data_IF_307960410350
#
_entry.id   IF_307960410350
#
_cell.length_a   1.000
_cell.length_b   1.000
_cell.length_c   1.000
_cell.angle_alpha   90.00
_cell.angle_beta   90.00
_cell.angle_gamma   90.00
#
_symmetry.space_group_name_H-M   'P 1'
#
loop_
_entity.id
_entity.type
_entity.pdbx_description
1 polymer ?
#
# COMPACT_ATOMS: atom_id res chain seq x y z
N UNK A 1 53.97 2.06 8.54
CA UNK A 1 52.87 1.09 8.14
C UNK A 1 51.83 2.41 7.11
N UNK A 2 50.99 1.95 6.32
CA UNK A 2 50.86 2.91 5.23
C UNK A 2 49.32 3.43 5.72
N UNK A 3 48.92 4.37 4.94
CA UNK A 3 47.41 5.19 4.96
C UNK A 3 46.80 4.30 3.90
N UNK A 4 46.35 3.42 3.49
CA UNK A 4 46.28 2.67 2.97
C UNK A 4 45.24 1.07 3.33
N UNK A 5 44.12 1.66 4.04
CA UNK A 5 42.59 0.88 4.34
C UNK A 5 41.29 1.42 5.29
N UNK A 6 41.37 2.70 3.94
CA UNK A 6 39.89 3.44 3.81
C UNK A 6 39.09 2.17 3.30
N UNK A 7 37.92 1.39 3.94
CA UNK A 7 37.47 1.29 3.22
C UNK A 7 36.24 2.26 1.90
N UNK A 8 36.24 1.89 0.89
CA UNK A 8 35.58 2.20 -0.28
C UNK A 8 33.89 2.62 0.08
N UNK A 9 33.75 4.10 0.51
CA UNK A 9 32.49 4.40 1.12
C UNK A 9 31.60 4.43 -0.94
N UNK A 10 31.86 3.54 -1.36
CA UNK A 10 30.70 3.45 -2.20
C UNK A 10 29.75 1.83 -2.70
N UNK A 11 29.74 1.33 -1.30
CA UNK A 11 28.03 0.23 -1.23
C UNK A 11 27.06 1.36 -2.09
N UNK A 12 27.05 1.60 -3.33
CA UNK A 12 25.45 1.94 -4.03
C UNK A 12 24.61 1.21 -2.89
N UNK A 13 23.58 2.27 -1.85
CA UNK A 13 22.84 1.35 -1.81
C UNK A 13 21.68 1.14 -2.73
N UNK A 14 21.82 -0.49 -2.89
CA UNK A 14 20.53 -1.06 -3.94
C UNK A 14 19.50 -0.44 -2.79
N UNK A 15 18.78 0.06 -3.41
CA UNK A 15 17.52 0.63 -2.79
C UNK A 15 16.35 -0.34 -3.30
N UNK A 16 15.96 -0.93 -1.85
CA UNK A 16 14.85 -2.23 -1.88
C UNK A 16 13.74 -1.43 -2.68
N UNK A 17 13.24 -1.14 -3.92
CA UNK A 17 12.39 -0.65 -4.23
C UNK A 17 10.74 -1.62 -3.23
N UNK A 18 10.39 -0.37 -2.51
CA UNK A 18 9.17 -1.05 -1.83
C UNK A 18 8.15 -1.76 -2.65
N UNK A 19 8.20 -0.67 -3.83
CA UNK A 19 6.55 -0.60 -5.39
C UNK A 19 7.10 -1.23 -6.34
N UNK A 20 6.44 -2.33 -7.00
CA UNK A 20 6.64 -2.20 -8.10
C UNK A 20 5.27 -3.37 -8.97
N UNK A 21 5.41 -3.56 -9.70
CA UNK A 21 4.18 -4.57 -10.46
C UNK A 21 4.48 -5.98 -9.93
N UNK A 22 3.32 -6.92 -9.39
CA UNK A 22 4.00 -8.09 -9.41
C UNK A 22 4.25 -8.88 -10.70
N UNK A 23 5.41 -9.64 -10.81
CA UNK A 23 5.76 -10.48 -12.29
C UNK A 23 5.04 -11.39 -12.05
N UNK A 24 4.98 -12.11 -10.64
CA UNK A 24 3.91 -13.07 -10.56
C UNK A 24 3.32 -12.76 -10.03
N UNK A 25 1.85 -13.41 -9.89
CA UNK A 25 0.62 -13.33 -9.21
C UNK A 25 -0.29 -14.16 -8.81
N UNK A 26 0.15 -14.56 -7.44
CA UNK A 26 -0.36 -15.87 -6.85
C UNK A 26 -1.66 -16.26 -6.02
N UNK A 27 -2.16 -16.59 -5.77
CA UNK A 27 -2.84 -16.55 -4.07
C UNK A 27 -3.56 -15.86 -4.01
N UNK A 28 -4.16 -14.99 -5.16
CA UNK A 28 -4.92 -13.34 -4.94
C UNK A 28 -6.11 -13.94 -5.71
N UNK A 29 -6.52 -14.76 -6.41
CA UNK A 29 -7.11 -14.92 -7.55
C UNK A 29 -8.52 -14.28 -7.46
N UNK A 30 -8.83 -14.83 -6.14
CA UNK A 30 -10.25 -15.08 -5.44
C UNK A 30 -10.57 -13.33 -5.34
N UNK A 31 -9.55 -12.54 -4.81
CA UNK A 31 -9.62 -10.97 -4.81
C UNK A 31 -10.25 -10.36 -5.99
N UNK A 32 -9.08 -10.88 -7.25
CA UNK A 32 -9.61 -10.12 -8.33
C UNK A 32 -10.72 -10.41 -8.87
N UNK A 33 -11.20 -11.86 -8.94
CA UNK A 33 -12.47 -12.70 -8.71
C UNK A 33 -13.51 -11.82 -8.36
N UNK A 34 -13.47 -11.10 -6.96
CA UNK A 34 -14.91 -10.43 -6.21
C UNK A 34 -14.78 -9.25 -7.20
N UNK A 35 -13.09 -8.56 -7.36
CA UNK A 35 -13.01 -7.16 -8.23
C UNK A 35 -14.32 -7.03 -9.66
N UNK A 36 -13.71 -8.30 -10.37
CA UNK A 36 -14.12 -8.30 -11.33
C UNK A 36 -15.99 -8.61 -11.65
N UNK A 37 -16.15 -9.22 -10.71
CA UNK A 37 -17.68 -9.28 -10.18
C UNK A 37 -18.46 -7.94 -10.24
N UNK A 38 -17.67 -7.17 -8.67
CA UNK A 38 -18.18 -5.36 -9.02
C UNK A 38 -18.04 -5.04 -9.74
N UNK A 39 -16.65 -5.28 -11.10
CA UNK A 39 -16.96 -4.42 -12.37
C UNK A 39 -18.26 -4.48 -12.86
N UNK A 40 -18.85 -5.97 -13.14
CA UNK A 40 -20.19 -6.04 -13.86
C UNK A 40 -20.94 -5.65 -13.47
N UNK A 41 -21.31 -5.32 -12.12
CA UNK A 41 -22.14 -5.59 -11.13
C UNK A 41 -22.85 -3.64 -11.77
N UNK A 42 -21.67 -3.36 -11.66
CA UNK A 42 -21.62 -1.87 -10.91
C UNK A 42 -22.16 -1.43 -12.79
N UNK A 43 -21.54 -2.10 -13.69
CA UNK A 43 -22.14 -1.63 -15.13
C UNK A 43 -23.73 -1.89 -15.07
N UNK A 44 -24.28 -3.08 -15.04
CA UNK A 44 -25.62 -3.74 -14.66
C UNK A 44 -26.58 -2.79 -14.28
N UNK A 45 -25.89 -2.26 -12.76
CA UNK A 45 -26.62 -1.80 -11.75
C UNK A 45 -26.48 0.18 -12.31
N UNK A 46 -25.86 0.17 -12.76
CA UNK A 46 -25.65 1.59 -13.29
C UNK A 46 -24.69 2.57 -12.15
N UNK A 47 -24.36 1.86 -11.32
CA UNK A 47 -24.19 2.12 -9.93
C UNK A 47 -22.63 2.19 -9.60
N UNK A 48 -22.12 2.66 -8.50
CA UNK A 48 -21.13 2.83 -7.96
C UNK A 48 -20.60 1.47 -6.71
N UNK A 49 -19.53 1.85 -6.32
CA UNK A 49 -19.57 1.24 -5.21
C UNK A 49 -17.40 1.78 -4.63
N UNK A 50 -17.40 1.09 -3.48
CA UNK A 50 -16.17 1.37 -3.11
C UNK A 50 -14.91 0.08 -2.58
N UNK A 51 -13.91 -0.17 -3.18
CA UNK A 51 -13.37 -1.65 -3.35
C UNK A 51 -12.20 -1.50 -2.31
N UNK A 52 -11.72 -1.71 -1.12
CA UNK A 52 -10.95 -1.42 -0.23
C UNK A 52 -10.28 -2.64 -0.38
N UNK A 53 -8.52 -2.11 -0.20
CA UNK A 53 -7.60 -2.93 0.08
C UNK A 53 -6.93 -2.58 0.92
N UNK A 54 -6.43 -3.29 2.32
CA UNK A 54 -5.39 -2.83 3.64
C UNK A 54 -4.03 -4.09 3.86
N UNK A 55 -3.42 -3.36 4.17
CA UNK A 55 -2.60 -4.57 4.60
C UNK A 55 -1.26 -3.64 5.07
N UNK A 56 -0.33 -4.39 5.72
CA UNK A 56 0.89 -3.67 5.90
C UNK A 56 1.61 -3.56 4.98
N UNK A 57 2.72 -2.49 4.79
CA UNK A 57 4.22 -2.30 3.60
C UNK A 57 4.75 -3.60 3.08
N UNK A 58 5.09 -3.60 1.69
CA UNK A 58 5.20 -5.08 1.28
C UNK A 58 4.72 -6.27 1.51
N UNK A 59 2.93 -6.10 1.53
CA UNK A 59 2.05 -7.32 1.31
C UNK A 59 1.33 -6.99 -0.28
N UNK A 60 1.93 -6.63 -1.17
CA UNK A 60 1.93 -6.84 -2.51
C UNK A 60 0.35 -5.95 -2.87
N UNK A 61 0.01 -4.86 -2.33
CA UNK A 61 -1.20 -3.77 -2.26
C UNK A 61 -0.96 -3.30 -3.66
N UNK A 62 -0.16 -2.86 -4.36
CA UNK A 62 0.24 -1.50 -5.39
C UNK A 62 0.46 -2.89 -6.83
N UNK A 63 1.11 -4.34 -6.50
CA UNK A 63 0.55 -5.00 -7.62
C UNK A 63 -0.58 -5.79 -7.77
N UNK A 64 -1.52 -5.30 -6.36
CA UNK A 64 -2.96 -6.43 -6.38
C UNK A 64 -3.90 -4.83 -7.62
N UNK A 65 -3.21 -3.66 -7.05
CA UNK A 65 -4.01 -2.11 -7.76
C UNK A 65 -3.30 -1.89 -9.48
N UNK A 66 -2.37 -2.95 -10.21
CA UNK A 66 -2.01 -3.08 -10.91
C UNK A 66 -2.77 -3.77 -11.66
N UNK A 67 -3.28 -4.97 -11.24
CA UNK A 67 -3.94 -6.38 -11.88
C UNK A 67 -5.68 -5.95 -11.51
N UNK A 68 -5.93 -5.36 -11.20
CA UNK A 68 -7.46 -4.40 -10.89
C UNK A 68 -7.50 -3.49 -12.13
N UNK A 69 -6.28 -2.45 -12.09
CA UNK A 69 -6.12 -1.73 -13.36
C UNK A 69 -6.53 -2.28 -14.77
N UNK A 70 -5.53 -3.13 -14.73
CA UNK A 70 -5.60 -3.88 -15.84
C UNK A 70 -6.40 -4.50 -16.55
N UNK A 71 -7.69 -4.47 -15.21
CA UNK A 71 -8.71 -5.65 -15.89
C UNK A 71 -9.87 -4.87 -15.74
N UNK A 72 -9.94 -3.61 -15.10
CA UNK A 72 -11.05 -2.71 -15.30
C UNK A 72 -10.60 -1.84 -17.02
N UNK A 73 -9.49 -1.76 -17.31
CA UNK A 73 -8.93 -1.46 -18.79
C UNK A 73 -9.42 -2.48 -19.72
N UNK A 74 -9.16 -3.52 -19.61
CA UNK A 74 -9.90 -4.73 -20.18
C UNK A 74 -10.80 -4.63 -20.71
N UNK A 75 -12.05 -4.28 -19.35
CA UNK A 75 -13.65 -3.88 -19.31
C UNK A 75 -13.96 -2.49 -19.83
N UNK A 76 -13.01 -1.84 -20.39
CA UNK A 76 -13.23 -0.49 -21.20
C UNK A 76 -13.60 0.77 -20.37
N UNK A 77 -13.40 0.15 -19.30
CA UNK A 77 -13.24 1.66 -18.09
C UNK A 77 -12.32 2.51 -18.20
N UNK A 78 -12.54 3.87 -18.09
CA UNK A 78 -11.74 4.64 -17.56
C UNK A 78 -11.14 4.66 -16.26
N UNK A 79 -10.14 4.45 -16.61
CA UNK A 79 -9.10 4.80 -15.25
C UNK A 79 -8.23 6.07 -15.09
N UNK A 80 -7.91 6.69 -13.43
CA UNK A 80 -6.94 7.31 -13.60
C UNK A 80 -6.69 7.14 -12.05
N UNK A 81 -5.93 7.64 -11.81
CA UNK A 81 -4.92 7.88 -10.32
C UNK A 81 -5.68 8.80 -9.47
N UNK A 82 -6.13 9.08 -8.48
CA UNK A 82 -6.24 10.14 -7.95
C UNK A 82 -5.53 10.38 -6.15
N UNK A 83 -5.37 11.80 -5.71
CA UNK A 83 -4.76 12.01 -4.92
C UNK A 83 -6.04 12.15 -3.69
N UNK A 84 -6.13 11.53 -2.22
CA UNK A 84 -6.81 12.25 -1.38
C UNK A 84 -7.82 13.53 -1.59
N UNK A 85 -6.90 14.99 -2.10
CA UNK A 85 -7.53 15.95 -2.53
C UNK A 85 -8.23 16.06 -3.69
N UNK A 86 -8.31 15.28 -4.27
CA UNK A 86 -9.47 15.05 -5.37
C UNK A 86 -10.62 14.64 -5.18
N UNK A 87 -11.22 14.29 -4.01
CA UNK A 87 -12.60 14.04 -3.13
C UNK A 87 -13.26 15.13 -2.87
N UNK A 88 -12.12 16.74 -2.57
CA UNK A 88 -12.94 17.57 -2.28
C UNK A 88 -12.68 18.95 -3.04
N UNK A 89 -11.63 18.89 -4.00
CA UNK A 89 -11.22 19.55 -4.90
C UNK A 89 -11.40 19.18 -6.43
N UNK A 90 -12.27 19.66 -6.96
CA UNK A 90 -12.75 20.16 -8.43
C UNK A 90 -11.47 20.36 -9.16
N UNK A 91 -10.36 21.26 -9.05
CA UNK A 91 -9.37 21.34 -9.84
C UNK A 91 -8.09 20.09 -9.66
N UNK A 92 -7.79 19.66 -8.42
CA UNK A 92 -7.31 18.23 -8.32
C UNK A 92 -7.95 17.50 -9.22
N UNK A 93 -9.03 16.79 -9.03
CA UNK A 93 -9.97 16.10 -9.52
C UNK A 93 -9.54 16.25 -11.28
N UNK A 94 -9.86 17.25 -12.03
CA UNK A 94 -9.98 17.50 -13.02
C UNK A 94 -8.25 17.59 -13.74
N UNK A 95 -6.92 18.23 -12.58
CA UNK A 95 -5.57 17.45 -12.95
C UNK A 95 -6.15 15.71 -13.54
N UNK A 96 -6.01 15.34 -12.11
CA UNK A 96 -5.97 13.52 -12.24
C UNK A 96 -6.44 12.74 -13.67
N UNK A 97 -7.58 13.50 -13.36
CA UNK A 97 -8.33 13.27 -15.16
C UNK A 97 -7.81 13.69 -16.35
N UNK A 98 -7.22 14.51 -16.62
CA UNK A 98 -5.89 14.97 -17.84
C UNK A 98 -7.06 15.82 -18.89
N UNK A 99 -7.93 15.98 -17.58
CA UNK A 99 -9.03 17.50 -17.93
C UNK A 99 -8.48 19.06 -18.07
N UNK A 100 -7.45 19.14 -17.22
CA UNK A 100 -7.33 20.18 -16.75
C UNK A 100 -6.98 21.70 -17.55
N UNK A 101 -6.17 20.87 -19.12
CA UNK A 101 -6.00 22.01 -19.91
C UNK A 101 -7.25 22.12 -20.38
N UNK A 102 -8.16 21.39 -20.99
CA UNK A 102 -9.39 21.67 -21.67
C UNK A 102 -10.40 22.33 -21.01
N UNK A 103 -10.32 22.05 -19.52
CA UNK A 103 -11.25 23.38 -19.03
C UNK A 103 -10.17 24.99 -18.78
N UNK A 104 -9.26 25.17 -19.04
CA UNK A 104 -8.70 26.34 -18.88
C UNK A 104 -9.05 26.64 -20.71
N UNK A 105 -9.03 25.78 -21.29
CA UNK A 105 -9.67 26.49 -22.87
C UNK A 105 -10.63 27.37 -22.90
N UNK A 106 -11.70 27.48 -22.23
CA UNK A 106 -12.77 28.05 -22.13
C UNK A 106 -12.88 29.38 -21.20
N UNK A 107 -11.81 30.00 -21.24
CA UNK A 107 -11.46 30.95 -19.78
C UNK A 107 -10.98 32.06 -21.07
N UNK A 108 -10.79 31.72 -22.54
CA UNK A 108 -10.76 32.65 -23.63
C UNK A 108 -12.55 32.95 -23.76
N UNK A 109 -12.50 34.10 -23.06
CA UNK A 109 -13.51 34.89 -23.72
C UNK A 109 -14.03 34.79 -25.29
N UNK A 110 -15.10 33.80 -25.23
CA UNK A 110 -16.17 33.63 -26.73
C UNK A 110 -16.81 35.16 -26.63
N UNK A 111 -16.02 36.44 -26.70
CA UNK A 111 -17.00 37.41 -27.37
C UNK A 111 -17.68 36.67 -28.71
N UNK A 112 -18.58 35.76 -28.40
CA UNK A 112 -19.63 35.74 -29.51
C UNK A 112 -19.91 37.06 -29.64
N UNK A 113 -20.12 37.62 -30.44
CA UNK A 113 -20.30 38.86 -31.34
C UNK A 113 -21.43 39.18 -31.65
N UNK A 114 -22.16 39.34 -30.77
CA UNK A 114 -24.08 40.11 -30.66
C UNK A 114 -23.47 41.21 -31.16
N UNK A 115 -23.45 42.10 -32.57
CA UNK A 115 -23.63 42.86 -33.00
C UNK A 115 -25.04 43.33 -33.26
N UNK A 116 -26.23 43.40 -32.29
CA UNK A 116 -27.00 44.27 -31.60
C UNK A 116 -28.20 44.17 -31.41
N UNK A 117 -28.43 44.90 -30.53
CA UNK A 117 -29.63 44.95 -29.41
C UNK A 117 -29.50 45.12 -27.77
N UNK A 118 -29.51 46.22 -27.56
CA UNK A 118 -29.78 46.57 -25.64
C UNK A 118 -28.30 45.85 -25.00
N UNK A 119 -28.31 46.60 -23.81
CA UNK A 119 -27.62 46.21 -22.78
C UNK A 119 -28.43 45.23 -21.53
N UNK A 120 -27.38 44.28 -21.77
CA UNK A 120 -26.96 43.76 -20.27
C UNK A 120 -26.07 42.75 -20.34
N UNK A 121 -24.86 43.64 -19.51
CA UNK A 121 -23.27 42.83 -19.73
C UNK A 121 -23.90 41.75 -18.57
N UNK A 122 -24.54 40.52 -18.87
CA UNK A 122 -24.27 39.05 -18.15
C UNK A 122 -22.77 38.52 -18.14
N UNK A 123 -22.03 38.62 -17.15
CA UNK A 123 -20.73 37.98 -16.73
C UNK A 123 -21.48 36.30 -16.35
N UNK A 124 -21.93 36.00 -17.21
CA UNK A 124 -21.74 34.45 -17.23
C UNK A 124 -20.34 33.65 -16.52
N UNK A 125 -20.64 33.67 -15.23
CA UNK A 125 -19.60 32.98 -14.14
C UNK A 125 -20.31 31.60 -13.99
N UNK A 126 -19.62 30.88 -15.61
CA UNK A 126 -19.74 29.42 -15.30
C UNK A 126 -19.97 28.94 -14.10
N UNK A 127 -20.96 27.97 -13.54
CA UNK A 127 -21.21 27.70 -11.91
C UNK A 127 -19.22 26.68 -12.40
N UNK A 128 -19.11 27.14 -10.62
CA UNK A 128 -17.90 26.39 -10.09
C UNK A 128 -18.01 24.68 -10.15
N UNK A 129 -17.81 23.98 -11.40
CA UNK A 129 -17.75 22.32 -11.14
C UNK A 129 -17.76 21.86 -10.27
N UNK A 130 -18.73 20.84 -9.25
CA UNK A 130 -18.35 20.28 -7.99
C UNK A 130 -17.66 19.52 -8.10
N UNK A 131 -17.07 18.52 -7.12
CA UNK A 131 -16.48 17.25 -7.49
C UNK A 131 -17.62 16.22 -8.43
N UNK A 132 -18.94 16.18 -7.92
CA UNK A 132 -19.93 15.22 -7.75
C UNK A 132 -20.36 15.95 -9.65
N UNK A 133 -20.32 16.83 -10.27
CA UNK A 133 -20.62 17.44 -11.04
C UNK A 133 -19.76 16.84 -12.20
N UNK A 134 -18.14 16.80 -11.80
CA UNK A 134 -17.08 16.62 -12.56
C UNK A 134 -17.43 14.71 -12.82
N UNK A 135 -17.72 13.81 -11.87
CA UNK A 135 -17.65 12.63 -11.48
C UNK A 135 -18.98 11.87 -12.63
N UNK A 136 -19.90 12.67 -12.41
CA UNK A 136 -21.20 12.64 -13.07
C UNK A 136 -20.84 13.30 -14.89
N UNK A 137 -19.82 13.58 -15.12
CA UNK A 137 -19.86 14.19 -16.49
C UNK A 137 -19.04 12.71 -17.21
N UNK A 138 -19.54 12.28 -18.00
CA UNK A 138 -19.32 11.39 -19.29
C UNK A 138 -19.99 9.98 -19.19
N UNK A 139 -20.03 9.18 -20.44
CA UNK A 139 -20.62 8.43 -20.75
C UNK A 139 -19.66 7.07 -20.72
N UNK A 140 -18.62 6.71 -20.28
CA UNK A 140 -17.98 5.88 -19.40
C UNK A 140 -17.93 5.00 -18.37
N UNK A 141 -17.86 4.34 -17.57
CA UNK A 141 -17.82 3.71 -16.63
C UNK A 141 -16.27 3.88 -15.96
N UNK A 142 -16.22 4.70 -14.85
CA UNK A 142 -14.99 5.34 -13.93
C UNK A 142 -14.45 4.00 -12.88
N UNK A 143 -13.08 3.92 -12.94
CA UNK A 143 -12.11 3.73 -11.81
C UNK A 143 -11.28 4.71 -11.29
N UNK A 144 -11.59 5.15 -9.94
CA UNK A 144 -11.41 5.89 -9.30
C UNK A 144 -9.80 4.89 -8.85
N UNK A 145 -8.90 5.33 -8.26
CA UNK A 145 -7.39 4.50 -7.81
C UNK A 145 -7.14 5.56 -6.97
N UNK A 146 -7.31 5.34 -5.28
CA UNK A 146 -6.54 6.19 -4.48
C UNK A 146 -5.43 4.83 -3.37
N UNK A 147 -4.35 5.63 -3.60
CA UNK A 147 -2.88 4.69 -3.14
C UNK A 147 -3.46 5.87 -1.82
N UNK A 148 -2.26 5.34 -0.83
CA UNK A 148 -2.54 5.83 0.69
C UNK A 148 -3.43 6.34 1.16
N UNK A 149 -4.58 5.55 1.49
CA UNK A 149 -6.30 6.10 1.31
C UNK A 149 -6.16 6.35 2.72
N UNK A 150 -5.29 5.84 3.71
CA UNK A 150 -5.44 6.15 5.56
C UNK A 150 -4.97 7.22 5.86
N UNK A 151 -4.49 8.29 4.68
CA UNK A 151 -4.60 9.49 4.97
C UNK A 151 -5.53 10.01 4.74
N UNK A 152 -7.00 9.78 4.77
CA UNK A 152 -8.07 10.32 4.87
C UNK A 152 -8.49 9.95 6.81
N UNK A 153 -7.96 9.62 7.02
CA UNK A 153 -8.15 9.30 8.56
C UNK A 153 -7.17 10.00 9.53
N UNK A 154 -6.56 10.89 9.11
CA UNK A 154 -5.34 12.01 9.67
C UNK A 154 -6.93 13.12 10.25
N UNK A 155 -6.85 14.05 10.63
CA UNK A 155 -7.62 14.73 11.66
C UNK A 155 -7.97 16.20 10.57
N UNK A 156 -6.41 16.36 9.74
CA UNK A 156 -6.09 17.59 9.21
C UNK A 156 -6.50 16.93 7.56
N UNK A 157 -6.90 15.99 7.23
CA UNK A 157 -7.05 15.22 5.90
C UNK A 157 -8.49 14.94 5.95
N UNK A 158 -9.73 14.77 5.39
CA UNK A 158 -9.80 16.49 4.43
C UNK A 158 -9.52 17.29 5.38
N UNK A 159 -9.16 18.94 5.38
CA UNK A 159 -9.95 19.97 6.12
C UNK A 159 -10.99 20.08 6.11
N UNK A 160 -11.04 20.75 7.59
CA UNK A 160 -12.24 20.98 7.93
C UNK A 160 -13.53 21.60 6.81
N UNK A 161 -12.99 22.96 6.52
CA UNK A 161 -13.91 23.25 5.50
C UNK A 161 -14.21 22.76 4.58
N UNK A 162 -13.72 21.23 4.26
CA UNK A 162 -13.40 20.38 3.10
C UNK A 162 -14.07 18.94 3.22
N UNK A 163 -14.36 18.63 4.60
CA UNK A 163 -14.88 17.76 5.21
C UNK A 163 -15.88 16.84 4.50
N UNK A 164 -17.16 17.61 4.99
CA UNK A 164 -18.71 17.63 4.56
C UNK A 164 -18.70 17.48 2.75
N UNK A 165 -17.71 18.19 1.62
CA UNK A 165 -17.87 17.70 0.41
C UNK A 165 -16.92 16.05 0.09
N UNK A 166 -16.26 15.88 1.14
CA UNK A 166 -15.41 14.63 0.63
C UNK A 166 -16.36 13.65 1.49
N UNK A 167 -17.22 13.26 2.36
CA UNK A 167 -17.99 12.75 2.87
C UNK A 167 -19.06 12.21 1.30
N UNK A 168 -19.37 13.62 1.15
CA UNK A 168 -20.37 13.59 0.11
C UNK A 168 -20.46 12.79 -0.98
N UNK A 169 -18.88 13.04 -1.77
CA UNK A 169 -18.51 12.55 -2.65
C UNK A 169 -18.56 10.73 -2.44
N UNK A 170 -17.64 10.97 -0.90
CA UNK A 170 -17.04 9.10 -1.35
C UNK A 170 -18.84 8.28 -1.04
N UNK A 171 -19.90 8.88 -0.45
CA UNK A 171 -21.29 8.61 0.33
C UNK A 171 -21.42 7.93 -1.43
N UNK A 172 -21.42 9.30 -2.66
CA UNK A 172 -22.21 8.87 -3.14
C UNK A 172 -21.53 7.88 -4.22
N UNK A 173 -20.27 8.07 -4.56
CA UNK A 173 -19.45 6.61 -4.98
C UNK A 173 -19.81 5.70 -4.52
N UNK A 174 -19.87 5.48 -3.58
CA UNK A 174 -20.14 4.15 -2.56
C UNK A 174 -21.23 3.38 -2.84
N UNK A 175 -22.18 4.24 -2.63
CA UNK A 175 -23.98 3.66 -2.56
C UNK A 175 -24.16 3.97 -4.01
N UNK A 176 -23.53 4.71 -4.99
CA UNK A 176 -23.59 4.10 -6.46
C UNK A 176 -24.72 5.55 -6.63
N UNK A 177 -24.44 6.56 -6.17
CA UNK A 177 -25.60 7.95 -6.10
C UNK A 177 -25.15 8.62 -7.50
N UNK A 178 -23.85 8.28 -8.26
CA UNK A 178 -23.40 9.18 -9.76
C UNK A 178 -24.29 8.80 -11.10
N UNK A 179 -24.75 9.39 -11.89
CA UNK A 179 -25.32 9.40 -13.01
C UNK A 179 -24.49 8.35 -13.89
N UNK A 180 -23.26 7.69 -13.88
CA UNK A 180 -22.62 7.01 -14.37
C UNK A 180 -22.03 5.69 -13.21
N UNK A 181 -21.48 4.36 -14.03
CA UNK A 181 -20.52 3.56 -12.64
C UNK A 181 -19.43 4.35 -12.74
N UNK A 182 -18.94 4.57 -11.20
CA UNK A 182 -18.09 4.39 -9.97
C UNK A 182 -17.11 3.89 -9.27
N UNK A 183 -16.32 3.31 -9.61
CA UNK A 183 -15.48 2.67 -8.55
C UNK A 183 -14.13 3.38 -7.92
N UNK A 184 -14.14 3.51 -6.89
CA UNK A 184 -13.24 4.07 -6.25
C UNK A 184 -12.69 2.36 -5.42
N UNK A 185 -11.14 1.90 -5.57
CA UNK A 185 -10.52 1.04 -5.42
C UNK A 185 -9.30 1.63 -4.80
N UNK A 186 -9.43 1.82 -3.65
CA UNK A 186 -8.68 2.49 -2.37
C UNK A 186 -8.09 1.30 -1.94
N UNK A 187 -6.37 2.00 -1.77
CA UNK A 187 -4.95 0.78 -0.71
C UNK A 187 -4.51 1.78 0.17
N UNK A 188 -4.30 1.23 1.19
CA UNK A 188 -3.87 1.60 2.30
C UNK A 188 -3.07 0.83 3.39
N UNK A 189 -2.67 1.38 4.03
CA UNK A 189 -2.04 1.07 5.64
C UNK A 189 -3.40 0.51 6.41
N UNK A 190 -2.83 -0.85 7.57
CA UNK A 190 -4.09 -1.31 8.51
C UNK A 190 -5.46 -0.73 8.88
N UNK A 191 -4.92 0.85 9.19
CA UNK A 191 -5.70 1.79 9.15
C UNK A 191 -6.98 2.66 8.47
N UNK A 192 -6.78 1.95 7.25
CA UNK A 192 -7.19 2.62 5.92
C UNK A 192 -9.09 1.95 6.52
N UNK A 193 -9.65 1.27 6.78
CA UNK A 193 -11.03 0.82 7.01
C UNK A 193 -11.16 1.56 8.01
N UNK A 194 -10.71 2.23 8.85
CA UNK A 194 -10.73 2.87 10.25
C UNK A 194 -11.15 4.38 9.60
N UNK A 195 -9.96 4.60 8.59
CA UNK A 195 -10.41 6.12 8.38
C UNK A 195 -11.29 6.24 7.51
N UNK A 196 -12.06 5.15 6.68
CA UNK A 196 -13.50 5.36 5.51
C UNK A 196 -14.63 5.01 6.74
N UNK A 197 -14.28 4.39 7.71
CA UNK A 197 -15.43 4.65 9.16
C UNK A 197 -15.63 6.06 9.83
N UNK A 198 -14.78 6.72 9.93
CA UNK A 198 -15.27 8.16 10.25
C UNK A 198 -15.50 9.08 9.27
N UNK A 199 -15.23 8.63 7.92
CA UNK A 199 -16.05 9.29 6.71
C UNK A 199 -17.14 8.37 6.43
N UNK A 200 -17.78 7.70 7.54
CA UNK A 200 -19.02 7.46 7.27
C UNK A 200 -19.61 6.31 6.26
N UNK A 201 -18.21 5.45 5.78
CA UNK A 201 -18.16 4.35 4.63
C UNK A 201 -17.72 3.43 5.98
N UNK A 202 -18.65 2.57 6.50
CA UNK A 202 -18.90 1.50 6.95
C UNK A 202 -18.62 0.28 6.79
N UNK A 203 -19.67 -0.23 5.69
CA UNK A 203 -20.49 -1.17 5.27
C UNK A 203 -20.15 -1.41 3.36
N UNK A 204 -18.63 -2.22 3.82
CA UNK A 204 -18.75 -2.80 2.11
C UNK A 204 -19.61 -3.80 1.65
N UNK A 205 -19.46 -4.26 0.16
CA UNK A 205 -20.48 -4.90 -0.53
C UNK A 205 -19.53 -6.39 0.25
N UNK A 206 -19.87 -7.42 -0.39
CA UNK A 206 -19.14 -8.61 0.36
C UNK A 206 -18.16 -9.00 -0.62
N UNK A 207 -17.06 -9.09 -0.21
CA UNK A 207 -15.87 -9.24 -1.13
C UNK A 207 -15.10 -7.71 -1.93
N UNK A 208 -15.77 -6.66 -1.13
CA UNK A 208 -14.92 -5.58 -1.68
C UNK A 208 -13.88 -5.36 -0.38
N UNK A 209 -13.96 -5.52 0.61
CA UNK A 209 -12.62 -5.09 1.76
C UNK A 209 -12.08 -6.31 1.57
N UNK A 210 -10.53 -6.11 1.71
CA UNK A 210 -9.73 -6.95 1.50
C UNK A 210 -8.52 -6.57 2.28
N UNK A 211 -8.01 -7.27 3.36
CA UNK A 211 -6.49 -7.41 3.93
C UNK A 211 -5.87 -8.29 3.62
N UNK A 212 -4.76 -7.52 3.22
CA UNK A 212 -3.77 -8.34 2.46
C UNK A 212 -2.20 -8.68 3.65
N UNK A 213 -2.03 -10.24 3.89
CA UNK A 213 -1.03 -10.22 4.57
C UNK A 213 0.12 -11.36 4.09
N UNK A 214 0.43 -12.51 4.51
CA UNK A 214 1.73 -13.47 3.76
C UNK A 214 0.04 -14.06 2.72
N UNK A 215 1.84 -14.37 1.67
CA UNK A 215 0.76 -15.58 0.66
C UNK A 215 0.59 -17.07 1.74
N UNK A 216 -0.34 -17.49 1.09
CA UNK A 216 -0.36 -19.10 1.55
C UNK A 216 0.78 -20.09 1.75
N UNK A 217 0.88 -20.92 1.45
CA UNK A 217 2.19 -21.91 1.24
C UNK A 217 1.87 -22.16 -0.07
N UNK A 218 1.21 -22.41 -0.76
CA UNK A 218 0.46 -22.91 -1.94
C UNK A 218 1.03 -21.95 -3.25
N UNK A 219 0.55 -20.70 -2.92
CA UNK A 219 1.01 -19.40 -3.44
C UNK A 219 2.41 -18.76 -3.47
N UNK A 220 2.78 -19.18 -2.18
CA UNK A 220 4.35 -18.25 -2.35
C UNK A 220 5.19 -19.79 -3.00
N UNK A 221 5.15 -20.83 -2.99
CA UNK A 221 5.64 -22.09 -4.06
C UNK A 221 5.31 -21.72 -5.66
N UNK A 222 4.42 -21.36 -5.45
CA UNK A 222 4.07 -21.15 -6.86
C UNK A 222 4.61 -19.66 -7.54
N UNK A 223 4.31 -18.95 -6.63
CA UNK A 223 5.53 -17.29 -7.45
C UNK A 223 6.74 -17.84 -7.03
N UNK A 224 7.91 -18.37 -5.82
CA UNK A 224 8.93 -19.12 -6.13
C UNK A 224 9.66 -19.63 -7.56
N UNK A 225 8.38 -21.48 -7.48
CA UNK A 225 8.56 -21.80 -8.58
C UNK A 225 8.67 -21.32 -10.40
N UNK A 226 8.08 -20.30 -10.37
CA UNK A 226 7.36 -19.19 -11.62
C UNK A 226 9.06 -18.77 -11.67
N UNK A 227 9.47 -17.98 -10.54
CA UNK A 227 10.53 -16.92 -10.71
C UNK A 227 11.89 -17.52 -10.85
N UNK A 228 11.77 -18.88 -10.13
CA UNK A 228 13.12 -19.56 -10.16
C UNK A 228 13.59 -20.14 -11.91
N UNK A 229 12.29 -20.89 -12.33
CA UNK A 229 12.09 -21.48 -13.51
C UNK A 229 12.64 -20.30 -14.59
N UNK A 230 11.66 -19.36 -14.61
CA UNK A 230 11.33 -18.40 -16.00
C UNK A 230 12.10 -17.74 -16.08
N UNK A 231 12.56 -17.19 -14.78
CA UNK A 231 13.64 -16.20 -14.73
C UNK A 231 15.18 -16.41 -14.65
N UNK A 232 15.05 -17.01 -13.34
CA UNK A 232 16.22 -18.21 -12.90
C UNK A 232 17.06 -18.82 -14.14
N UNK A 233 16.47 -19.39 -15.17
CA UNK A 233 16.42 -20.48 -16.23
C UNK A 233 17.52 -21.97 -15.40
N UNK A 234 16.48 -22.02 -14.51
CA UNK A 234 17.01 -23.23 -13.35
C UNK A 234 16.89 -24.73 -13.95
N UNK A 235 17.94 -25.35 -14.42
CA UNK A 235 17.62 -26.93 -14.61
C UNK A 235 17.32 -27.76 -13.53
N UNK A 236 16.70 -28.69 -13.52
CA UNK A 236 16.11 -29.98 -12.46
C UNK A 236 14.60 -29.06 -12.09
N UNK A 237 14.91 -29.92 -10.97
CA UNK A 237 13.99 -29.60 -9.81
C UNK A 237 14.03 -28.75 -8.87
N UNK A 238 13.73 -26.91 -8.68
CA UNK A 238 13.94 -26.15 -7.64
C UNK A 238 13.34 -26.83 -6.56
N UNK A 239 12.39 -28.10 -6.12
CA UNK A 239 12.04 -27.78 -4.54
C UNK A 239 12.63 -27.78 -3.89
N UNK A 240 13.53 -28.17 -3.54
CA UNK A 240 14.79 -27.71 -2.34
C UNK A 240 15.14 -26.45 -2.05
N UNK A 241 15.38 -26.31 -2.79
CA UNK A 241 15.69 -24.12 -3.25
C UNK A 241 14.34 -23.36 -2.34
N UNK A 242 13.53 -24.28 -3.19
CA UNK A 242 11.96 -23.29 -3.22
C UNK A 242 11.45 -23.41 -1.49
N UNK A 243 11.83 -24.76 -0.74
CA UNK A 243 11.89 -25.44 0.78
C UNK A 243 12.42 -24.27 1.66
N UNK A 244 13.41 -24.00 1.05
CA UNK A 244 14.80 -23.48 1.57
C UNK A 244 14.29 -21.62 1.87
N UNK A 245 14.13 -21.03 0.42
CA UNK A 245 13.85 -20.06 1.12
C UNK A 245 12.41 -19.54 1.90
N UNK A 246 11.06 -20.65 1.16
CA UNK A 246 9.97 -20.22 1.88
C UNK A 246 10.10 -20.33 3.21
N UNK A 247 10.82 -20.93 3.81
CA UNK A 247 11.37 -21.00 5.50
C UNK A 247 11.95 -19.45 5.55
N UNK A 248 12.39 -18.73 5.11
CA UNK A 248 12.88 -17.45 5.63
C UNK A 248 11.31 -16.52 5.31
N UNK A 249 11.13 -16.17 4.17
CA UNK A 249 10.03 -15.47 3.70
C UNK A 249 8.97 -15.12 4.35
N UNK A 250 8.31 -16.35 4.92
CA UNK A 250 7.37 -16.82 5.49
C UNK A 250 5.89 -16.35 4.49
N UNK A 251 6.04 -16.50 3.49
CA UNK A 251 5.06 -16.21 2.35
C UNK A 251 4.92 -14.28 2.77
N UNK A 252 5.60 -13.54 2.75
CA UNK A 252 5.45 -12.05 2.99
C UNK A 252 6.34 -12.02 1.89
N UNK A 253 5.04 -11.26 0.86
CA UNK A 253 5.81 -10.97 -1.02
C UNK A 253 6.87 -9.86 -0.91
N UNK A 254 6.96 -9.12 -0.52
CA UNK A 254 8.59 -8.30 -0.21
C UNK A 254 9.74 -9.21 0.02
N UNK A 255 9.68 -9.74 0.98
CA UNK A 255 10.69 -11.23 1.40
C UNK A 255 11.04 -11.94 0.26
N UNK A 256 10.12 -12.61 -0.57
CA UNK A 256 9.77 -13.46 -1.52
C UNK A 256 10.52 -12.56 -2.80
N UNK A 257 10.03 -11.58 -2.97
CA UNK A 257 11.09 -10.99 -3.70
C UNK A 257 12.39 -11.00 -3.73
N UNK A 258 12.82 -10.06 -2.35
CA UNK A 258 14.18 -10.07 -2.07
C UNK A 258 15.01 -11.57 -2.24
N UNK A 259 14.70 -12.52 -1.70
CA UNK A 259 15.24 -13.99 -1.90
C UNK A 259 15.07 -14.52 -3.30
N UNK A 260 14.06 -14.51 -4.27
CA UNK A 260 13.40 -15.10 -5.35
C UNK A 260 14.70 -14.48 -6.48
N UNK A 261 14.92 -12.68 -5.93
CA UNK A 261 15.62 -12.26 -7.03
C UNK A 261 17.13 -12.71 -6.84
N UNK A 262 17.49 -12.77 -5.53
CA UNK A 262 19.01 -13.09 -5.26
C UNK A 262 19.13 -14.63 -5.90
N UNK A 263 18.19 -15.67 -5.80
CA UNK A 263 18.12 -17.03 -6.24
C UNK A 263 18.13 -16.84 -7.97
N UNK A 264 17.30 -15.95 -8.50
CA UNK A 264 17.47 -16.22 -10.23
C UNK A 264 18.62 -15.62 -10.70
N UNK A 265 19.08 -14.71 -9.88
CA UNK A 265 20.89 -13.77 -10.66
C UNK A 265 21.50 -15.05 -10.44
N UNK A 266 21.59 -15.77 -9.43
CA UNK A 266 22.52 -16.89 -8.66
C UNK A 266 22.33 -17.86 -9.68
N UNK A 267 21.17 -18.58 -10.26
CA UNK A 267 21.07 -19.18 -11.03
C UNK A 267 21.22 -19.44 -12.47
N UNK A 268 21.24 -17.88 -13.01
CA UNK A 268 21.77 -17.34 -14.23
C UNK A 268 23.13 -17.57 -13.91
N UNK A 269 23.84 -16.96 -12.92
CA UNK A 269 25.84 -17.27 -12.97
C UNK A 269 25.94 -18.49 -12.96
N UNK A 270 25.31 -19.77 -12.20
CA UNK A 270 25.58 -20.87 -12.08
C UNK A 270 25.21 -21.61 -13.34
N UNK A 271 24.83 -20.96 -14.57
CA UNK A 271 24.71 -21.71 -16.05
C UNK A 271 23.59 -22.24 -15.99
N UNK A 272 22.59 -21.97 -14.99
CA UNK A 272 21.19 -22.83 -14.36
C UNK A 272 21.16 -23.94 -13.03
N UNK A 273 22.06 -23.88 -13.28
CA UNK A 273 22.40 -24.92 -11.68
C UNK A 273 22.03 -24.51 -10.37
N UNK A 274 21.98 -25.75 -9.32
CA UNK A 274 21.12 -25.13 -7.92
C UNK A 274 21.97 -25.48 -6.93
N UNK A 275 23.27 -24.84 -6.81
CA UNK A 275 24.58 -25.22 -5.48
C UNK A 275 23.95 -25.14 -4.67
N UNK A 276 24.61 -26.18 -3.45
CA UNK A 276 24.53 -25.06 -1.94
C UNK A 276 25.18 -24.18 -1.83
N UNK A 277 26.64 -23.64 -2.44
CA UNK A 277 27.36 -22.61 -2.38
C UNK A 277 26.37 -21.51 -3.01
N UNK A 278 25.29 -22.00 -4.12
CA UNK A 278 24.78 -20.67 -4.49
C UNK A 278 23.59 -20.20 -3.55
N UNK A 279 22.88 -21.59 -3.31
CA UNK A 279 22.29 -20.41 -2.49
C UNK A 279 22.47 -20.53 -0.89
N UNK A 280 23.93 -20.54 -0.59
CA UNK A 280 24.46 -19.67 0.78
C UNK A 280 24.49 -18.30 0.41
N UNK A 281 24.61 -18.18 -0.97
CA UNK A 281 25.44 -16.63 -1.33
C UNK A 281 23.26 -16.39 -1.61
N UNK A 282 22.70 -16.74 -1.80
CA UNK A 282 20.96 -16.29 -1.70
C UNK A 282 20.44 -16.01 -0.49
N UNK A 283 20.92 -16.98 0.06
CA UNK A 283 20.51 -16.54 1.90
C UNK A 283 21.08 -15.44 2.26
N UNK A 284 22.01 -15.07 2.14
CA UNK A 284 23.09 -14.26 2.45
C UNK A 284 22.90 -12.29 1.92
N UNK A 285 22.45 -12.48 0.71
CA UNK A 285 22.17 -11.64 0.15
C UNK A 285 20.53 -10.96 0.62
N UNK A 286 19.43 -12.34 0.28
CA UNK A 286 17.86 -12.05 0.58
C UNK A 286 17.54 -11.68 2.52
N UNK A 287 18.77 -12.15 3.29
CA UNK A 287 19.04 -11.43 4.77
C UNK A 287 19.57 -9.91 4.50
N UNK A 288 20.17 -9.64 3.85
CA UNK A 288 20.61 -8.24 3.75
C UNK A 288 19.81 -7.22 3.06
N UNK A 289 18.96 -7.74 2.41
CA UNK A 289 17.47 -6.77 1.79
C UNK A 289 16.74 -6.97 2.94
N UNK A 290 16.46 -7.63 3.22
CA UNK A 290 15.22 -8.00 4.30
C UNK A 290 15.77 -7.19 5.45
N UNK A 291 17.00 -7.23 6.02
CA UNK A 291 17.27 -6.27 6.79
C UNK A 291 17.59 -4.92 6.66
N UNK A 292 17.99 -4.55 5.19
CA UNK A 292 17.74 -2.99 4.75
C UNK A 292 16.07 -2.84 4.88
N UNK A 293 14.60 -3.30 4.04
CA UNK A 293 13.67 -3.44 4.65
C UNK A 293 13.14 -3.10 5.40
N UNK A 294 13.35 -3.94 6.86
CA UNK A 294 13.43 -3.57 8.37
C UNK A 294 14.01 -2.16 9.06
N UNK A 295 15.26 -1.71 8.18
CA UNK A 295 15.72 -0.29 8.84
C UNK A 295 15.13 0.56 8.16
N UNK A 296 14.99 0.29 6.60
CA UNK A 296 13.90 1.43 5.64
C UNK A 296 12.67 1.97 7.42
N UNK A 297 11.75 0.83 7.68
CA UNK A 297 10.57 1.29 8.24
C UNK A 297 10.88 1.89 9.41
N UNK A 298 11.89 1.16 10.24
CA UNK A 298 12.29 1.86 11.65
C UNK A 298 13.16 3.33 11.54
N UNK A 299 13.35 3.67 9.85
CA UNK A 299 14.14 4.94 9.45
C UNK A 299 13.18 6.17 10.43
N UNK A 300 13.83 6.91 11.50
CA UNK A 300 13.32 8.29 11.59
C UNK A 300 12.90 7.79 13.47
N UNK A 301 12.83 6.61 13.69
CA UNK A 301 12.47 6.06 14.74
C UNK A 301 14.36 6.20 15.59
N UNK A 302 14.54 6.86 16.83
CA UNK A 302 15.58 6.25 17.60
C UNK A 302 16.08 4.81 17.66
N UNK A 303 17.12 5.29 18.45
CA UNK A 303 17.57 4.33 18.87
C UNK A 303 17.13 3.29 20.14
N UNK A 304 16.69 4.24 21.14
CA UNK A 304 15.83 4.88 22.38
C UNK A 304 14.96 3.74 22.43
N UNK A 305 14.10 4.72 21.47
CA UNK A 305 12.35 4.75 20.72
C UNK A 305 12.48 2.88 20.47
N UNK A 306 13.17 2.31 19.21
CA UNK A 306 13.48 1.23 18.98
C UNK A 306 13.79 -0.15 20.16
N UNK A 307 14.38 0.64 21.01
CA UNK A 307 14.46 -0.63 22.49
C UNK A 307 13.58 -0.52 22.77
N UNK A 308 12.65 0.68 23.09
CA UNK A 308 11.07 0.35 23.83
C UNK A 308 10.21 -0.41 23.38
N UNK A 309 9.98 -0.26 21.93
CA UNK A 309 9.14 -0.90 21.02
C UNK A 309 9.68 -2.36 21.53
N UNK A 310 11.07 -2.99 20.95
CA UNK A 310 11.42 -4.49 20.97
C UNK A 310 11.08 -4.87 22.36
N UNK A 311 11.06 -4.30 23.60
CA UNK A 311 10.59 -4.60 24.76
C UNK A 311 9.13 -4.90 24.77
N UNK A 312 8.65 -3.96 24.50
CA UNK A 312 7.32 -3.49 24.43
C UNK A 312 6.70 -5.32 23.78
N UNK A 313 7.02 -5.94 22.44
CA UNK A 313 6.85 -7.14 21.98
C UNK A 313 7.90 -8.05 22.50
N UNK A 314 8.22 -7.99 22.86
CA UNK A 314 9.29 -9.24 23.42
C UNK A 314 8.71 -10.50 23.65
N UNK A 315 7.61 -10.43 24.66
CA UNK A 315 6.83 -11.42 25.27
C UNK A 315 5.65 -11.52 24.82
N UNK A 316 4.90 -10.94 23.58
CA UNK A 316 3.81 -11.04 22.74
C UNK A 316 4.04 -12.20 22.05
N UNK A 317 3.64 -13.14 21.96
CA UNK A 317 3.61 -14.03 20.89
C UNK A 317 3.35 -13.52 19.75
N UNK A 318 3.82 -14.25 18.48
CA UNK A 318 3.93 -13.67 17.08
C UNK A 318 2.63 -13.92 16.65
N UNK A 319 1.89 -12.41 16.72
CA UNK A 319 0.46 -12.52 16.27
C UNK A 319 -0.94 -12.64 17.43
N UNK A 320 0.19 -12.31 18.10
CA UNK A 320 -0.46 -11.93 19.27
C UNK A 320 -0.67 -10.01 19.23
N UNK A 321 -1.36 -9.20 19.35
CA UNK A 321 -1.14 -7.91 19.59
C UNK A 321 -1.62 -7.41 20.97
N UNK A 322 -1.12 -6.35 21.18
CA UNK A 322 -1.12 -5.53 22.05
C UNK A 322 -2.25 -4.16 22.02
N UNK A 323 -3.00 -4.18 23.13
CA UNK A 323 -4.37 -2.84 23.14
C UNK A 323 -3.80 -1.45 22.72
N UNK A 324 -4.29 -0.28 22.38
CA UNK A 324 -3.47 0.91 22.26
C UNK A 324 -2.83 1.10 23.50
N UNK A 325 -4.21 1.41 24.63
CA UNK A 325 -3.93 1.85 25.73
C UNK A 325 -2.22 1.40 26.45
N UNK A 326 -2.27 -0.06 26.69
CA UNK A 326 -1.12 -0.76 27.04
C UNK A 326 0.04 -0.36 26.18
N UNK A 327 -0.10 0.13 24.70
CA UNK A 327 1.11 0.50 24.38
C UNK A 327 1.63 1.92 24.48
N UNK A 328 0.49 3.03 24.67
CA UNK A 328 0.45 4.06 25.30
C UNK A 328 0.82 4.42 26.27
N UNK A 329 0.44 3.17 27.75
CA UNK A 329 1.19 3.47 29.07
C UNK A 329 2.49 3.54 29.23
N UNK A 330 3.05 2.42 28.38
CA UNK A 330 3.98 1.91 28.37
C UNK A 330 5.13 2.99 28.05
N UNK A 331 4.53 3.46 27.18
CA UNK A 331 5.58 4.53 25.96
C UNK A 331 5.42 5.76 27.06
N UNK A 332 4.16 6.12 27.46
CA UNK A 332 4.05 7.38 28.24
C UNK A 332 5.12 7.32 29.73
N UNK A 333 5.12 6.25 29.96
CA UNK A 333 6.34 6.21 31.41
C UNK A 333 7.46 6.69 30.97
N UNK A 334 7.93 6.56 29.79
CA UNK A 334 8.93 6.45 29.31
C UNK A 334 9.39 7.89 28.70
N UNK A 335 8.37 8.27 28.18
CA UNK A 335 8.79 9.54 27.20
C UNK A 335 7.95 10.79 27.08
N UNK A 336 6.64 10.46 28.24
CA UNK A 336 5.58 11.37 28.59
C UNK A 336 4.47 11.41 27.73
N UNK A 337 3.22 11.75 27.38
CA UNK A 337 1.71 11.66 26.86
C UNK A 337 2.25 11.81 25.36
N UNK A 338 2.43 13.09 25.13
CA UNK A 338 2.59 13.57 23.86
C UNK A 338 4.25 13.20 23.28
N UNK A 339 4.51 12.54 23.34
CA UNK A 339 5.81 12.06 22.71
C UNK A 339 5.79 10.68 22.72
N UNK A 340 4.74 9.92 23.17
CA UNK A 340 4.34 8.11 23.40
C UNK A 340 3.08 8.63 21.94
N UNK A 341 2.08 9.48 22.04
CA UNK A 341 1.26 9.35 20.95
C UNK A 341 2.16 9.50 19.68
N UNK A 342 2.65 10.55 19.47
CA UNK A 342 3.63 10.93 18.10
C UNK A 342 4.53 9.74 17.58
N UNK A 343 4.95 8.50 18.47
CA UNK A 343 6.38 7.51 18.40
C UNK A 343 5.02 6.86 18.15
N UNK A 344 3.52 6.64 18.33
CA UNK A 344 3.03 5.64 18.03
C UNK A 344 2.77 5.81 16.98
N UNK A 345 2.32 6.62 16.14
CA UNK A 345 1.41 7.28 14.93
C UNK A 345 2.94 6.89 14.22
N UNK A 346 4.07 7.68 14.46
CA UNK A 346 4.89 7.49 13.30
C UNK A 346 5.65 5.86 13.46
N UNK A 347 5.41 5.02 14.19
CA UNK A 347 4.87 3.75 14.03
C UNK A 347 4.27 2.96 13.43
N UNK A 348 3.29 3.41 13.38
CA UNK A 348 1.81 2.78 12.76
C UNK A 348 2.27 3.39 10.85
N UNK A 349 2.44 4.99 10.70
CA UNK A 349 2.92 4.93 9.19
C UNK A 349 3.82 4.20 8.79
N UNK A 350 4.66 4.10 9.33
CA UNK A 350 6.15 3.35 9.38
C UNK A 350 5.66 1.56 8.56
N UNK A 351 4.26 1.30 9.64
CA UNK A 351 4.13 -0.03 9.25
C UNK A 351 4.71 -1.29 10.24
N UNK A 352 5.56 -0.84 10.92
CA UNK A 352 6.58 -1.08 12.03
C UNK A 352 5.21 -1.76 12.80
N UNK A 353 3.87 -1.37 13.17
CA UNK A 353 2.66 -1.59 13.99
C UNK A 353 1.94 -2.05 12.80
N UNK A 354 0.78 -2.53 12.89
CA UNK A 354 -0.35 -2.47 12.39
C UNK A 354 -2.25 -2.99 13.66
N UNK A 355 -2.94 -2.29 13.01
CA UNK A 355 -4.30 -2.41 13.73
C UNK A 355 -5.03 -3.48 13.11
N UNK A 356 -5.27 -4.22 13.83
CA UNK A 356 -6.57 -5.28 13.37
C UNK A 356 -7.60 -5.61 14.64
N UNK A 357 -9.02 -4.57 14.02
CA UNK A 357 -10.03 -5.08 15.20
C UNK A 357 -9.79 -4.44 16.73
N UNK A 358 -8.71 -3.35 16.87
CA UNK A 358 -8.65 -2.34 17.92
C UNK A 358 -7.42 -3.20 18.39
N UNK A 359 -6.68 -4.18 17.58
CA UNK A 359 -5.74 -4.93 18.51
C UNK A 359 -4.25 -4.30 17.34
N UNK A 360 -2.81 -3.92 18.10
CA UNK A 360 -1.92 -3.83 17.33
C UNK A 360 -1.01 -4.75 17.11
N UNK A 361 -0.12 -5.29 15.97
CA UNK A 361 0.59 -6.52 16.03
C UNK A 361 1.79 -5.91 15.28
N UNK A 362 2.92 -6.46 15.12
CA UNK A 362 3.97 -6.59 14.28
C UNK A 362 3.34 -7.45 13.06
N UNK A 363 2.95 -6.59 11.92
CA UNK A 363 2.20 -7.76 10.81
C UNK A 363 3.38 -8.89 9.99
N UNK A 364 4.38 -8.28 10.49
CA UNK A 364 5.60 -9.13 9.71
C UNK A 364 6.37 -10.15 10.96
N UNK A 365 5.83 -10.90 10.84
CA UNK A 365 6.58 -11.96 11.88
C UNK A 365 8.32 -11.79 11.75
N UNK A 366 8.82 -12.18 10.94
CA UNK A 366 10.35 -11.87 10.96
C UNK A 366 10.95 -9.92 11.09
N UNK A 367 10.30 -9.48 11.44
CA UNK A 367 10.40 -8.15 11.67
C UNK A 367 10.39 -8.41 13.17
N UNK A 368 8.82 -8.93 13.64
CA UNK A 368 9.03 -8.81 15.45
C UNK A 368 10.53 -9.89 15.94
N UNK A 369 11.14 -10.79 15.64
CA UNK A 369 12.29 -11.65 15.64
C UNK A 369 13.16 -10.48 15.24
N UNK A 370 13.28 -9.82 14.33
CA UNK A 370 14.39 -8.92 14.34
C UNK A 370 14.27 -7.57 15.02
N UNK A 371 13.73 -7.62 14.99
CA UNK A 371 13.42 -6.16 16.21
C UNK A 371 13.86 -6.94 18.05
N UNK A 372 13.11 -7.51 18.06
CA UNK A 372 13.98 -7.85 19.49
C UNK A 372 15.41 -8.64 19.47
N UNK A 373 15.65 -9.15 18.35
CA UNK A 373 17.15 -9.71 18.75
C UNK A 373 17.88 -8.31 17.99
N UNK A 374 17.85 -7.60 17.47
CA UNK A 374 18.77 -6.12 17.43
C UNK A 374 18.45 -4.99 18.35
N UNK A 375 17.73 -5.22 19.13
CA UNK A 375 17.42 -4.41 20.27
C UNK A 375 17.27 -4.56 21.87
N UNK A 376 17.24 -5.79 22.01
CA UNK A 376 16.57 -6.64 23.21
C UNK A 376 17.93 -6.79 23.55
N UNK A 377 18.93 -6.82 24.32
CA UNK A 377 20.15 -6.90 25.15
C UNK A 377 19.60 -8.55 25.53
N UNK A 378 20.66 -9.73 25.00
CA UNK A 378 20.88 -11.00 25.01
C UNK A 378 20.82 -11.04 26.70
N UNK A 379 19.63 -11.48 27.43
CA UNK A 379 19.63 -11.45 28.74
C UNK A 379 20.68 -12.61 29.29
N UNK A 380 22.07 -12.06 29.82
CA UNK A 380 23.00 -13.18 30.39
C UNK A 380 22.51 -14.18 30.78
N UNK A 381 22.54 -15.44 30.53
CA UNK A 381 21.74 -16.80 31.62
C UNK A 381 22.61 -16.48 33.05
N UNK A 382 21.49 -16.22 34.00
CA UNK A 382 21.44 -16.03 35.29
C UNK A 382 22.15 -17.76 35.43
N UNK A 383 23.67 -17.55 35.31
CA UNK A 383 24.39 -18.90 35.79
C UNK A 383 23.71 -18.71 37.71
N UNK A 384 22.99 -19.50 37.96
CA UNK A 384 22.83 -19.67 39.37
C UNK A 384 23.78 -21.13 39.67
#
# INVERSE_FOLDING_TARGET
MPESLRPDASHVSDYVADRGPARYFHGRERILSNFNKLVKESVEAQGGSTFLIQGAPGAGKTALLDQCEKHAKACEWDVTNIGVGALWDPNNLLASLGLGEKYKGTERSTQIGFKNFLGWGFKSTRPQSTVKDILNNGNTPLLLILDEAQALGDEKVPPDNHRSTAIEVLEAIHNGKLERPVILLAAGLGTTKTAFGSLRISRFKGGCFVELGALGKEAERAVLQDWLIKEGGAKGNPTAWIDAIAQKTHGWPQHITAYADAAAKQIRKDNGDMTSTGMEAVYRLGMERRDAYYKQRVNGISRKERFSLARLVKNVPIRDGLDKEDIEATLSQEYGPDKAQDLFNRVLERGVLHSQDGVYTIPIPSMHNWLVSNYVPAQKPEFG
#
